data_IF_607915176653
#
_entry.id   IF_607915176653
#
_cell.length_a   1.000
_cell.length_b   1.000
_cell.length_c   1.000
_cell.angle_alpha   90.00
_cell.angle_beta   90.00
_cell.angle_gamma   90.00
#
_symmetry.space_group_name_H-M   'P 1'
#
loop_
_entity.id
_entity.type
_entity.pdbx_description
1 polymer ?
#
# COMPACT_ATOMS: atom_id res chain seq x y z
N UNK A 1 -3.42 -14.33 15.74
CA UNK A 1 -2.33 -14.07 14.96
C UNK A 1 -3.21 -15.44 14.21
N UNK A 2 -2.60 -15.24 12.58
CA UNK A 2 -3.19 -16.45 11.26
C UNK A 2 -2.14 -17.04 11.28
N UNK A 3 -1.87 -18.34 11.24
CA UNK A 3 -0.98 -19.44 10.72
C UNK A 3 -1.27 -20.14 9.37
N UNK A 4 -0.16 -20.19 8.58
CA UNK A 4 -0.52 -21.01 7.58
C UNK A 4 0.90 -21.31 6.73
N UNK A 5 0.44 -22.68 6.36
CA UNK A 5 1.72 -22.91 5.56
C UNK A 5 1.19 -23.70 4.00
N UNK A 6 1.32 -22.70 2.53
CA UNK A 6 0.88 -22.59 1.87
C UNK A 6 1.67 -22.03 0.79
N UNK A 7 1.47 -22.80 -0.75
CA UNK A 7 2.42 -22.25 -1.68
C UNK A 7 2.02 -20.90 -2.02
N UNK A 8 3.02 -19.45 -1.77
CA UNK A 8 2.50 -18.50 -2.29
C UNK A 8 3.78 -17.93 -3.10
N UNK A 9 3.35 -16.59 -3.30
CA UNK A 9 4.48 -16.13 -3.86
C UNK A 9 5.52 -14.89 -2.82
N UNK A 10 6.60 -15.35 -2.72
CA UNK A 10 8.30 -14.92 -2.01
C UNK A 10 8.81 -14.32 -3.10
N UNK A 11 9.63 -13.69 -2.26
CA UNK A 11 10.79 -13.31 -2.73
C UNK A 11 12.13 -12.44 -1.17
N UNK A 12 13.09 -12.80 -1.92
CA UNK A 12 13.78 -11.64 -0.79
C UNK A 12 14.86 -10.83 -1.58
N UNK A 13 14.57 -9.22 -1.02
CA UNK A 13 15.20 -8.61 -2.37
C UNK A 13 16.25 -8.13 -1.13
N UNK A 14 17.43 -8.19 -2.02
CA UNK A 14 18.84 -7.83 -1.17
C UNK A 14 18.95 -6.21 -1.39
N UNK A 15 18.23 -5.80 -2.31
CA UNK A 15 18.57 -4.24 -2.30
C UNK A 15 18.12 -3.31 -1.18
N UNK A 16 16.75 -3.68 -1.10
CA UNK A 16 15.79 -3.27 -0.20
C UNK A 16 15.85 -3.96 1.08
N UNK A 17 17.02 -4.91 1.60
CA UNK A 17 17.02 -5.84 2.46
C UNK A 17 15.41 -6.11 3.29
N UNK A 18 14.80 -6.86 2.84
CA UNK A 18 13.24 -6.67 2.79
C UNK A 18 12.68 -8.12 2.14
N UNK A 19 11.88 -8.83 3.13
CA UNK A 19 11.38 -10.30 2.86
C UNK A 19 9.99 -9.51 1.86
N UNK A 20 9.45 -10.06 0.70
CA UNK A 20 8.31 -9.68 -0.27
C UNK A 20 7.35 -10.83 -0.15
N UNK A 21 6.31 -11.00 0.46
CA UNK A 21 5.19 -11.77 0.28
C UNK A 21 3.62 -11.34 -0.52
N UNK A 22 3.23 -12.09 -1.37
CA UNK A 22 2.17 -12.08 -2.22
C UNK A 22 1.34 -12.91 -1.33
N UNK A 23 -0.18 -12.42 -1.25
CA UNK A 23 -1.16 -12.80 -0.40
C UNK A 23 -2.49 -12.56 -1.45
N UNK A 24 -2.56 -13.93 -2.55
CA UNK A 24 -3.62 -13.85 -2.95
C UNK A 24 -4.97 -14.02 -2.87
N UNK A 25 -6.33 -12.86 -2.99
CA UNK A 25 -7.72 -13.13 -2.82
C UNK A 25 -8.03 -14.59 -3.33
N UNK A 26 -9.56 -14.90 -3.22
CA UNK A 26 -10.04 -15.63 -3.56
C UNK A 26 -10.55 -15.43 -4.96
N UNK A 27 -11.01 -14.27 -5.62
CA UNK A 27 -10.89 -14.27 -6.78
C UNK A 27 -9.58 -14.13 -7.66
N UNK A 28 -8.66 -14.49 -7.09
CA UNK A 28 -7.41 -14.17 -7.92
C UNK A 28 -7.12 -12.40 -8.56
N UNK A 29 -8.08 -12.04 -8.63
CA UNK A 29 -8.17 -10.47 -8.94
C UNK A 29 -6.94 -9.47 -7.83
N UNK A 30 -7.15 -9.73 -6.65
CA UNK A 30 -6.03 -8.93 -5.75
C UNK A 30 -5.32 -9.61 -5.28
N UNK A 31 -4.27 -9.15 -4.70
CA UNK A 31 -3.42 -9.81 -4.10
C UNK A 31 -2.86 -8.60 -2.59
N UNK A 32 -2.97 -8.77 -1.99
CA UNK A 32 -1.89 -7.84 -0.87
C UNK A 32 -0.44 -8.71 -0.54
N UNK A 33 -0.11 -7.38 -1.63
CA UNK A 33 1.46 -7.50 -0.90
C UNK A 33 2.22 -6.95 0.19
N UNK A 34 2.88 -7.72 0.80
CA UNK A 34 3.62 -7.12 2.22
C UNK A 34 5.57 -7.46 2.23
N UNK A 35 5.52 -6.26 2.16
CA UNK A 35 7.29 -5.86 2.95
C UNK A 35 7.16 -5.82 3.88
N UNK A 36 8.16 -6.77 4.40
CA UNK A 36 8.52 -7.45 5.89
C UNK A 36 10.51 -6.91 5.67
N UNK A 37 10.85 -5.18 6.31
CA UNK A 37 12.18 -5.00 6.74
C UNK A 37 12.46 -6.00 7.58
N UNK A 38 13.84 -6.81 7.12
CA UNK A 38 14.83 -7.49 8.26
C UNK A 38 14.97 -7.14 9.36
N UNK A 39 15.35 -5.77 9.64
CA UNK A 39 15.20 -5.07 10.91
C UNK A 39 14.49 -4.16 11.31
N UNK A 40 13.91 -4.08 12.38
CA UNK A 40 13.29 -3.56 13.36
C UNK A 40 12.82 -2.39 13.31
N UNK A 41 14.17 -1.19 13.04
CA UNK A 41 13.74 -0.61 12.63
C UNK A 41 13.73 0.09 11.07
N UNK A 42 13.55 -1.15 10.46
CA UNK A 42 13.85 -0.32 9.07
C UNK A 42 13.16 -0.09 8.00
N UNK A 43 11.88 0.29 8.54
CA UNK A 43 10.46 1.01 7.63
C UNK A 43 10.86 2.13 6.91
N UNK A 44 11.51 3.29 7.45
CA UNK A 44 12.20 4.53 7.39
C UNK A 44 12.95 4.49 6.47
N UNK A 45 14.02 3.41 6.51
CA UNK A 45 14.93 2.68 5.23
C UNK A 45 14.46 2.64 3.96
N UNK A 46 13.62 1.52 4.33
CA UNK A 46 12.29 0.69 2.93
C UNK A 46 11.48 2.08 2.12
N UNK A 47 10.60 2.46 3.50
CA UNK A 47 9.94 4.26 2.70
C UNK A 47 10.80 5.13 1.62
N UNK A 48 12.35 5.53 1.85
CA UNK A 48 12.85 6.29 1.29
C UNK A 48 13.44 5.30 0.35
N UNK A 49 13.83 4.24 0.45
CA UNK A 49 13.91 3.84 -0.99
C UNK A 49 13.05 2.69 -1.72
N UNK A 50 11.51 2.94 -1.62
CA UNK A 50 10.40 2.72 -1.85
C UNK A 50 10.09 3.84 -3.13
N UNK A 51 10.39 3.12 -4.80
CA UNK A 51 9.51 4.13 -5.49
C UNK A 51 9.04 2.82 -6.50
N UNK A 52 8.61 3.59 -7.46
CA UNK A 52 8.03 2.52 -8.79
C UNK A 52 8.75 1.81 -9.32
N UNK A 53 9.93 2.01 -9.77
CA UNK A 53 10.90 0.51 -10.31
C UNK A 53 11.53 -0.30 -9.29
N UNK A 54 11.58 0.16 -8.00
CA UNK A 54 12.08 -0.89 -7.00
C UNK A 54 10.47 -1.43 -6.43
N UNK A 55 9.53 -0.86 -6.66
CA UNK A 55 8.23 -2.02 -6.26
C UNK A 55 7.85 -2.92 -7.80
N UNK A 56 7.91 -2.33 -8.71
CA UNK A 56 7.80 -3.34 -10.15
C UNK A 56 8.90 -4.62 -9.79
N UNK A 57 9.95 -3.60 -9.81
CA UNK A 57 11.11 -5.14 -10.26
C UNK A 57 10.92 -5.76 -8.45
N UNK A 58 10.39 -5.57 -7.56
CA UNK A 58 10.20 -6.26 -6.40
C UNK A 58 8.92 -7.76 -6.63
N UNK A 59 8.12 -7.07 -7.50
CA UNK A 59 7.02 -7.82 -7.57
C UNK A 59 7.34 -8.79 -8.56
N UNK A 60 8.40 -8.36 -9.81
CA UNK A 60 8.35 -9.72 -10.89
C UNK A 60 9.62 -10.19 -10.47
N UNK A 61 10.11 -10.14 -9.48
CA UNK A 61 11.18 -11.19 -8.67
C UNK A 61 10.49 -12.43 -7.56
N UNK A 62 9.05 -11.94 -7.24
CA UNK A 62 8.60 -13.24 -6.75
C UNK A 62 8.38 -14.74 -7.68
N UNK A 63 9.12 -15.45 -6.54
CA UNK A 63 8.05 -16.78 -7.05
C UNK A 63 7.47 -17.41 -6.05
N UNK A 64 6.94 -18.82 -6.67
CA UNK A 64 5.96 -19.78 -5.67
C UNK A 64 6.30 -20.76 -5.09
N UNK A 65 6.91 -20.34 -3.76
CA UNK A 65 7.32 -21.12 -3.02
C UNK A 65 6.02 -21.57 -1.59
N UNK A 66 6.74 -22.92 -1.03
CA UNK A 66 5.96 -23.38 0.33
C UNK A 66 6.53 -22.70 0.82
N UNK A 67 5.77 -21.93 2.09
CA UNK A 67 6.18 -21.26 2.88
C UNK A 67 5.16 -21.03 4.51
N UNK A 68 5.78 -21.04 5.70
CA UNK A 68 4.96 -20.63 6.61
C UNK A 68 4.92 -19.38 7.19
N UNK A 69 3.68 -18.77 7.38
CA UNK A 69 3.50 -17.48 7.33
C UNK A 69 2.52 -17.41 8.77
N UNK A 70 3.31 -16.82 9.79
CA UNK A 70 2.72 -15.87 11.48
C UNK A 70 2.15 -14.57 10.92
N UNK A 71 1.04 -14.49 10.51
CA UNK A 71 0.26 -13.15 10.15
C UNK A 71 -0.42 -12.15 11.15
N UNK A 72 -0.20 -11.08 11.63
CA UNK A 72 -1.03 -10.65 12.45
C UNK A 72 -2.60 -10.20 11.89
N UNK A 73 -3.92 -10.69 12.84
CA UNK A 73 -5.27 -10.59 12.68
C UNK A 73 -5.22 -8.91 13.22
N UNK A 74 -5.69 -8.34 12.08
CA UNK A 74 -5.97 -6.42 12.61
C UNK A 74 -7.20 -5.93 11.71
N UNK A 75 -7.25 -4.93 12.25
CA UNK A 75 -8.19 -3.65 11.58
C UNK A 75 -7.99 -2.51 11.68
N UNK A 76 -7.89 -1.95 10.37
CA UNK A 76 -7.13 -0.37 10.58
C UNK A 76 -8.43 0.56 10.25
N UNK A 77 -8.62 1.31 11.19
CA UNK A 77 -9.45 2.32 10.95
C UNK A 77 -8.86 3.76 10.47
N UNK A 78 -8.44 4.14 9.05
CA UNK A 78 -8.09 5.03 8.88
C UNK A 78 -8.69 6.31 9.36
N UNK A 79 -7.99 7.18 9.90
CA UNK A 79 -8.64 8.87 10.54
C UNK A 79 -7.43 10.27 9.67
N UNK A 80 -7.55 10.18 8.35
CA UNK A 80 -6.34 10.50 7.15
C UNK A 80 -7.29 11.49 6.90
N UNK A 81 -6.84 13.20 7.48
CA UNK A 81 -7.18 14.06 6.68
C UNK A 81 -6.02 14.62 5.33
N UNK A 82 -6.69 14.29 4.17
CA UNK A 82 -6.04 14.38 3.31
C UNK A 82 -5.89 15.75 2.68
N UNK A 83 -6.86 16.68 2.72
CA UNK A 83 -6.89 18.10 2.47
C UNK A 83 -5.71 18.53 2.39
N UNK A 84 -4.77 18.69 3.33
CA UNK A 84 -3.28 19.48 3.14
C UNK A 84 -2.26 18.89 2.69
N UNK A 85 -2.67 17.30 2.82
CA UNK A 85 -1.51 16.44 2.01
C UNK A 85 -1.65 16.57 0.75
N UNK A 86 -2.89 16.62 0.05
CA UNK A 86 -3.04 16.77 -1.47
C UNK A 86 -2.82 18.26 -1.82
N UNK A 87 -2.63 19.03 -0.94
CA UNK A 87 -2.30 20.58 -1.12
C UNK A 87 -0.23 20.64 -1.58
N UNK A 88 -0.46 20.31 -0.20
CA UNK A 88 1.61 19.48 -0.23
C UNK A 88 1.77 18.98 -1.62
N UNK A 89 1.05 18.22 -2.03
CA UNK A 89 1.55 16.92 -3.58
C UNK A 89 0.95 17.93 -4.78
N UNK A 90 0.72 19.21 -4.79
CA UNK A 90 0.17 20.17 -6.05
C UNK A 90 -1.08 20.13 -6.41
N UNK A 91 -2.34 19.60 -5.67
CA UNK A 91 -3.48 19.57 -5.79
C UNK A 91 -4.14 20.52 -5.12
N UNK A 92 -3.77 21.51 -6.87
CA UNK A 92 -4.25 23.47 -6.26
C UNK A 92 -5.93 23.08 -6.07
N UNK A 93 -7.16 22.17 -6.69
CA UNK A 93 -8.18 22.04 -6.73
C UNK A 93 -8.71 22.05 -5.00
N UNK A 94 -7.60 21.76 -4.45
CA UNK A 94 -8.23 21.63 -2.84
C UNK A 94 -8.05 22.92 -2.53
N UNK A 95 -7.36 24.01 -2.63
CA UNK A 95 -7.46 25.14 -2.45
C UNK A 95 -8.79 25.66 -2.07
N UNK A 96 -8.76 26.78 -1.13
CA UNK A 96 -9.58 27.87 -0.72
C UNK A 96 -10.51 27.96 -1.52
N UNK A 97 -10.37 28.73 -2.47
CA UNK A 97 -11.03 29.60 -3.37
C UNK A 97 -11.73 29.27 -4.52
N UNK A 98 -11.53 27.78 -4.66
CA UNK A 98 -11.96 27.59 -5.96
C UNK A 98 -13.04 26.08 -5.79
N UNK A 99 -13.84 26.08 -4.91
CA UNK A 99 -15.13 25.54 -4.40
C UNK A 99 -16.55 26.55 -4.36
N UNK A 100 -16.52 27.62 -4.53
CA UNK A 100 -17.04 28.76 -4.30
C UNK A 100 -18.22 28.69 -5.72
N UNK A 101 -17.71 28.18 -6.90
CA UNK A 101 -18.26 27.24 -8.31
C UNK A 101 -19.51 26.35 -8.26
N UNK A 102 -19.27 25.51 -6.82
CA UNK A 102 -19.27 24.05 -6.91
C UNK A 102 -20.96 24.39 -6.38
N UNK A 103 -21.02 25.31 -5.34
CA UNK A 103 -22.36 25.61 -4.54
C UNK A 103 -23.47 26.45 -5.25
N UNK A 104 -23.46 26.78 -6.19
CA UNK A 104 -24.78 28.09 -7.02
C UNK A 104 -25.74 26.47 -8.12
N UNK A 105 -24.70 25.54 -7.85
CA UNK A 105 -25.70 24.94 -8.91
C UNK A 105 -26.36 23.37 -8.40
N UNK A 106 -26.40 23.58 -7.47
CA UNK A 106 -27.30 22.37 -6.52
C UNK A 106 -28.46 22.93 -5.73
N UNK A 107 -29.49 24.24 -6.62
CA UNK A 107 -30.57 24.26 -6.01
C UNK A 107 -31.73 24.27 -7.54
N UNK A 108 -31.85 23.27 -8.33
CA UNK A 108 -33.49 23.48 -8.42
C UNK A 108 -34.32 21.83 -8.48
N UNK A 109 -35.20 22.26 -7.40
CA UNK A 109 -36.50 20.80 -8.04
C UNK A 109 -36.62 19.99 -7.91
N UNK A 110 -37.31 18.96 -6.72
CA UNK A 110 -38.17 18.50 -6.53
C UNK A 110 -39.52 19.44 -6.20
#
# INVERSE_FOLDING_TARGET
MMHMTVPLPYSWNSSLKCKILGLPYKSKRFAMYVSLPNKSNGLTSLERKTNYRSVTSALDRLQTEQIDVSFPKFEITPGIRLRNTLRAMGGRAFNTRDFATTTSGFRQKW
#
